data_IF_325931870455
#
_entry.id   IF_325931870455
#
_cell.length_a   1.000
_cell.length_b   1.000
_cell.length_c   1.000
_cell.angle_alpha   90.00
_cell.angle_beta   90.00
_cell.angle_gamma   90.00
#
_symmetry.space_group_name_H-M   'P 1'
#
loop_
_entity.id
_entity.type
_entity.pdbx_description
1 polymer ?
#
# COMPACT_ATOMS: atom_id res chain seq x y z
N UNK A 1 7.68 -34.87 -57.04
CA UNK A 1 6.97 -35.83 -56.02
C UNK A 1 5.96 -35.63 -55.61
N UNK A 2 4.70 -36.23 -56.17
CA UNK A 2 3.14 -35.19 -56.06
C UNK A 2 3.03 -36.12 -53.97
N UNK A 3 2.21 -35.57 -53.56
CA UNK A 3 0.57 -35.76 -53.64
C UNK A 3 -0.43 -34.78 -52.82
N UNK A 4 -1.34 -34.24 -53.51
CA UNK A 4 -2.36 -33.30 -53.38
C UNK A 4 -2.87 -34.46 -52.50
N UNK A 5 -3.99 -33.31 -51.64
CA UNK A 5 -5.62 -33.95 -51.18
C UNK A 5 -6.30 -32.62 -50.26
N UNK A 6 -6.88 -31.73 -50.90
CA UNK A 6 -8.05 -30.92 -50.09
C UNK A 6 -9.26 -31.68 -50.31
N UNK A 7 -10.12 -32.41 -49.84
CA UNK A 7 -11.49 -32.83 -49.90
C UNK A 7 -12.61 -32.15 -48.77
N UNK A 8 -13.28 -31.22 -49.00
CA UNK A 8 -14.08 -30.79 -48.04
C UNK A 8 -15.41 -31.92 -48.39
N UNK A 9 -16.45 -32.16 -47.31
CA UNK A 9 -17.61 -32.54 -46.94
C UNK A 9 -18.65 -31.55 -46.39
N UNK A 10 -19.25 -31.04 -47.07
CA UNK A 10 -20.58 -30.62 -46.27
C UNK A 10 -21.88 -31.19 -46.82
N UNK A 11 -22.50 -31.84 -45.48
CA UNK A 11 -23.98 -32.76 -45.62
C UNK A 11 -24.17 -32.39 -43.88
N UNK A 12 -26.03 -32.14 -43.41
CA UNK A 12 -27.02 -31.76 -44.09
C UNK A 12 -27.50 -31.52 -43.14
N UNK A 13 -28.76 -30.62 -43.09
CA UNK A 13 -30.06 -30.08 -42.22
C UNK A 13 -30.82 -31.86 -42.17
N UNK A 14 -31.07 -31.64 -41.00
CA UNK A 14 -32.61 -32.31 -40.54
C UNK A 14 -33.77 -31.42 -39.39
N UNK A 15 -34.75 -30.97 -39.96
CA UNK A 15 -35.70 -30.24 -39.53
C UNK A 15 -36.45 -31.61 -39.00
N UNK A 16 -36.85 -31.43 -38.02
CA UNK A 16 -38.23 -32.47 -37.30
C UNK A 16 -39.38 -31.26 -36.44
N UNK A 17 -40.29 -30.86 -37.00
CA UNK A 17 -41.13 -29.76 -36.34
C UNK A 17 -42.58 -30.92 -35.95
N UNK A 18 -43.34 -31.23 -35.13
CA UNK A 18 -44.13 -31.99 -35.07
C UNK A 18 -44.20 -31.84 -33.22
N UNK A 19 -45.43 -30.08 -33.23
CA UNK A 19 -46.66 -30.45 -33.33
C UNK A 19 -47.46 -30.85 -32.55
N UNK A 20 -48.43 -30.06 -31.72
CA UNK A 20 -49.76 -30.45 -30.44
C UNK A 20 -49.53 -30.60 -29.43
N UNK A 21 -50.26 -29.58 -28.44
CA UNK A 21 -51.32 -29.30 -28.09
C UNK A 21 -51.67 -28.38 -27.24
N UNK A 22 -52.39 -27.26 -27.19
CA UNK A 22 -53.12 -26.53 -26.57
C UNK A 22 -53.88 -27.41 -25.80
N UNK A 23 -54.21 -26.75 -24.23
CA UNK A 23 -55.53 -26.72 -23.16
C UNK A 23 -55.15 -25.29 -22.72
N UNK A 24 -56.56 -24.87 -22.87
CA UNK A 24 -56.18 -23.63 -21.89
C UNK A 24 -57.47 -24.47 -20.64
N UNK A 25 -57.47 -23.63 -19.99
CA UNK A 25 -58.23 -23.36 -18.61
C UNK A 25 -57.54 -24.00 -17.16
N UNK A 26 -57.26 -23.58 -16.77
CA UNK A 26 -58.13 -23.11 -15.24
C UNK A 26 -57.20 -21.52 -14.16
N UNK A 27 -58.07 -20.79 -14.16
CA UNK A 27 -57.48 -20.16 -13.42
C UNK A 27 -57.42 -20.11 -11.71
N UNK A 28 -56.24 -19.91 -11.43
CA UNK A 28 -55.84 -20.04 -9.86
C UNK A 28 -54.99 -19.14 -9.39
N UNK A 29 -55.85 -17.76 -8.93
CA UNK A 29 -55.14 -16.59 -8.57
C UNK A 29 -54.19 -17.13 -7.07
N UNK A 30 -53.11 -17.09 -7.94
CA UNK A 30 -52.15 -16.69 -6.34
C UNK A 30 -51.43 -15.89 -6.34
N UNK A 31 -52.17 -15.19 -4.85
CA UNK A 31 -51.33 -14.04 -4.97
C UNK A 31 -49.96 -14.13 -4.42
N UNK A 32 -48.73 -14.70 -5.54
CA UNK A 32 -47.87 -14.11 -5.17
C UNK A 32 -47.10 -13.12 -4.61
N UNK A 33 -46.72 -13.33 -3.10
CA UNK A 33 -46.31 -11.92 -2.47
C UNK A 33 -45.11 -11.76 -2.76
N UNK A 34 -45.32 -11.04 -3.68
CA UNK A 34 -43.86 -9.91 -4.36
C UNK A 34 -42.43 -10.04 -2.85
N UNK A 35 -41.55 -10.60 -2.79
CA UNK A 35 -41.12 -10.84 -1.87
C UNK A 35 -39.97 -9.62 -2.38
N UNK A 36 -39.64 -8.21 -2.16
CA UNK A 36 -39.11 -7.73 -2.52
C UNK A 36 -37.67 -8.04 -2.62
N UNK A 37 -36.54 -7.68 -3.62
CA UNK A 37 -35.38 -8.58 -3.30
C UNK A 37 -34.73 -7.75 -1.93
N UNK A 38 -34.79 -8.70 -0.50
CA UNK A 38 -33.87 -8.36 0.50
C UNK A 38 -32.50 -7.87 -0.26
N UNK A 39 -32.20 -6.49 0.31
CA UNK A 39 -30.78 -5.67 -0.12
C UNK A 39 -29.60 -7.10 -0.11
N UNK A 40 -28.70 -7.41 -1.05
CA UNK A 40 -28.37 -8.53 -0.65
C UNK A 40 -27.13 -7.95 -0.03
N UNK A 41 -27.16 -8.61 1.40
CA UNK A 41 -25.39 -8.32 2.33
C UNK A 41 -24.39 -7.93 1.03
N UNK A 42 -24.26 -6.86 1.39
CA UNK A 42 -22.79 -6.50 0.87
C UNK A 42 -21.71 -7.21 0.92
N UNK A 43 -21.30 -8.16 -0.15
CA UNK A 43 -19.95 -8.83 0.37
C UNK A 43 -19.25 -7.64 0.37
N UNK A 44 -18.42 -8.56 1.58
CA UNK A 44 -17.79 -7.50 2.33
C UNK A 44 -16.61 -7.87 1.25
N UNK A 45 -16.16 -6.11 0.66
CA UNK A 45 -14.80 -6.41 -0.31
C UNK A 45 -13.43 -6.35 0.40
N UNK A 46 -13.02 -6.91 -0.60
CA UNK A 46 -11.59 -7.66 -0.25
C UNK A 46 -10.92 -7.14 -1.33
N UNK A 47 -9.11 -6.96 -0.93
CA UNK A 47 -8.02 -6.53 -1.66
C UNK A 47 -7.77 -8.11 -2.09
N UNK A 48 -7.69 -8.31 -3.38
CA UNK A 48 -7.15 -9.44 -3.76
C UNK A 48 -5.42 -9.70 -4.26
N UNK A 49 -4.97 -8.81 -4.96
CA UNK A 49 -3.86 -8.50 -5.17
C UNK A 49 -3.17 -6.79 -5.68
N UNK A 50 -1.81 -6.55 -5.68
CA UNK A 50 -1.34 -4.83 -5.98
C UNK A 50 -0.69 -5.51 -6.87
N UNK A 51 -0.89 -4.52 -8.09
CA UNK A 51 0.10 -4.50 -8.90
C UNK A 51 0.78 -3.27 -9.50
N UNK A 52 2.14 -3.16 -9.75
CA UNK A 52 3.02 -1.96 -10.68
C UNK A 52 2.31 -1.96 -11.77
N UNK A 53 2.16 -0.65 -12.01
CA UNK A 53 1.73 -0.11 -13.32
C UNK A 53 2.52 0.35 -14.13
N UNK A 54 2.72 1.00 -15.58
CA UNK A 54 3.43 1.64 -16.04
C UNK A 54 2.62 3.05 -15.97
N UNK A 55 3.28 4.02 -15.42
CA UNK A 55 3.14 5.22 -15.84
C UNK A 55 3.76 6.35 -16.82
N UNK A 56 3.47 6.77 -17.59
CA UNK A 56 4.06 8.22 -18.48
C UNK A 56 5.03 8.98 -16.99
N UNK A 57 6.03 9.55 -17.91
CA UNK A 57 6.51 10.54 -16.93
C UNK A 57 5.72 11.91 -16.50
N UNK A 58 4.66 12.31 -17.34
CA UNK A 58 4.42 13.43 -16.87
C UNK A 58 3.51 12.84 -15.84
N UNK A 59 2.87 11.96 -15.58
CA UNK A 59 2.22 11.39 -14.20
C UNK A 59 3.26 10.79 -12.95
N UNK A 60 4.49 11.07 -13.08
CA UNK A 60 5.46 10.59 -12.29
C UNK A 60 5.96 11.81 -11.49
N UNK A 61 5.41 13.23 -11.39
CA UNK A 61 6.36 14.34 -11.43
C UNK A 61 6.08 14.51 -9.61
N UNK A 62 5.36 14.25 -9.00
CA UNK A 62 5.13 14.51 -7.32
C UNK A 62 5.12 12.93 -6.62
N UNK A 63 5.73 12.77 -5.88
CA UNK A 63 5.41 11.28 -5.27
C UNK A 63 3.83 10.62 -5.00
N UNK A 64 2.77 11.73 -4.67
CA UNK A 64 1.60 10.81 -5.03
C UNK A 64 0.99 11.06 -6.13
N UNK A 65 1.18 11.46 -6.85
CA UNK A 65 0.90 11.63 -8.69
C UNK A 65 1.84 9.94 -9.40
N UNK A 66 3.26 9.68 -8.62
CA UNK A 66 3.63 8.22 -8.90
C UNK A 66 2.38 7.21 -8.26
N UNK A 67 2.03 6.99 -7.03
CA UNK A 67 1.47 6.15 -6.26
C UNK A 67 0.10 6.09 -6.76
N UNK A 68 -0.47 7.02 -7.51
CA UNK A 68 -1.65 7.48 -8.10
C UNK A 68 -1.71 6.54 -9.28
N UNK A 69 -0.54 6.41 -9.99
CA UNK A 69 -0.76 5.93 -11.46
C UNK A 69 0.00 4.48 -11.29
N UNK A 70 1.24 4.56 -10.92
CA UNK A 70 2.06 3.17 -10.80
C UNK A 70 1.41 1.90 -9.84
N UNK A 71 0.39 2.09 -8.99
CA UNK A 71 -0.62 1.59 -8.70
C UNK A 71 -1.82 0.72 -8.91
N UNK A 72 -1.71 -0.55 -9.21
CA UNK A 72 -3.53 -1.22 -8.76
C UNK A 72 -3.79 -2.21 -8.52
N UNK A 73 -4.91 -1.95 -7.78
CA UNK A 73 -5.75 -3.06 -6.98
C UNK A 73 -6.63 -3.53 -8.00
N UNK A 74 -6.55 -4.94 -7.58
CA UNK A 74 -7.54 -6.07 -8.11
C UNK A 74 -8.61 -6.45 -6.59
N UNK A 75 -9.77 -5.85 -7.05
CA UNK A 75 -10.92 -5.96 -5.47
C UNK A 75 -11.30 -7.35 -5.56
N UNK A 76 -12.14 -7.79 -4.47
CA UNK A 76 -12.81 -9.34 -5.03
C UNK A 76 -14.71 -9.06 -5.62
N UNK A 77 -14.82 -7.84 -6.02
CA UNK A 77 -15.58 -7.59 -7.13
C UNK A 77 -15.34 -7.61 -7.94
N UNK A 78 -13.96 -7.69 -8.90
CA UNK A 78 -13.57 -7.78 -10.28
C UNK A 78 -13.37 -6.50 -10.31
N UNK A 79 -13.48 -5.63 -9.31
CA UNK A 79 -12.68 -4.42 -9.89
C UNK A 79 -11.27 -4.31 -9.80
N UNK A 80 -10.49 -3.57 -11.24
CA UNK A 80 -9.48 -2.86 -11.04
C UNK A 80 -9.54 -1.81 -11.65
N UNK A 81 -8.96 -0.99 -10.31
CA UNK A 81 -8.55 0.56 -10.04
C UNK A 81 -7.43 0.78 -9.37
N UNK A 82 -7.07 1.71 -10.06
CA UNK A 82 -5.94 2.50 -9.37
C UNK A 82 -6.42 3.26 -7.71
N UNK A 83 -5.24 3.62 -7.05
CA UNK A 83 -5.93 4.73 -6.40
C UNK A 83 -6.32 5.83 -6.58
N UNK A 84 -7.05 6.97 -5.90
CA UNK A 84 -7.39 8.31 -5.95
C UNK A 84 -6.85 9.02 -5.01
N UNK A 85 -6.69 10.63 -5.26
CA UNK A 85 -6.48 11.09 -4.47
C UNK A 85 -7.06 11.19 -2.96
N UNK A 86 -8.23 10.87 -2.97
CA UNK A 86 -9.01 10.97 -1.63
C UNK A 86 -8.51 9.20 -0.58
N UNK A 87 -7.86 8.30 -1.32
CA UNK A 87 -6.75 7.18 -0.74
C UNK A 87 -6.28 7.89 -0.35
N UNK A 88 -5.45 8.38 -0.73
CA UNK A 88 -4.01 9.34 0.00
C UNK A 88 -4.44 9.93 1.67
N UNK A 89 -4.17 9.31 2.54
CA UNK A 89 -3.67 9.48 3.90
C UNK A 89 -2.63 10.16 4.47
N UNK A 90 -1.69 9.94 3.65
CA UNK A 90 -0.35 11.39 3.70
C UNK A 90 0.64 10.88 3.27
N UNK A 91 1.40 11.79 3.28
CA UNK A 91 2.93 11.06 2.26
C UNK A 91 3.86 12.35 3.02
N UNK A 92 4.99 11.54 2.51
CA UNK A 92 6.29 12.78 3.34
C UNK A 92 7.62 12.25 3.04
N UNK A 93 8.24 13.22 1.82
CA UNK A 93 9.68 13.04 0.81
C UNK A 93 10.55 13.43 1.73
N UNK A 94 11.75 12.72 1.73
CA UNK A 94 13.03 12.82 2.73
C UNK A 94 14.29 12.84 1.72
N UNK A 95 14.65 13.59 1.25
CA UNK A 95 15.55 13.52 -0.20
C UNK A 95 15.06 13.42 -1.18
N UNK A 96 15.86 12.86 -2.32
CA UNK A 96 15.54 11.49 -3.18
C UNK A 96 14.32 10.67 -2.62
N UNK A 97 13.59 10.12 -1.80
CA UNK A 97 12.96 9.38 -1.62
C UNK A 97 11.35 9.62 -0.87
N UNK A 98 10.65 9.13 -1.39
CA UNK A 98 9.15 9.38 -0.70
C UNK A 98 8.89 8.30 0.07
N UNK A 99 7.95 8.24 0.79
CA UNK A 99 6.45 7.16 1.19
C UNK A 99 5.36 7.87 1.04
N UNK A 100 4.51 7.47 0.58
CA UNK A 100 3.04 7.69 0.03
C UNK A 100 1.89 6.60 1.20
N UNK A 101 1.11 6.89 2.04
CA UNK A 101 0.31 5.99 2.50
C UNK A 101 -1.49 6.05 2.22
N UNK A 102 -1.43 4.71 1.17
CA UNK A 102 -2.93 4.93 0.69
C UNK A 102 -3.72 4.03 1.56
N UNK A 103 -5.03 4.26 1.99
CA UNK A 103 -6.42 3.92 2.10
C UNK A 103 -7.10 2.68 1.26
N UNK A 104 -7.27 1.39 1.54
CA UNK A 104 -7.44 0.68 0.18
C UNK A 104 -8.92 0.71 0.13
N UNK A 105 -10.11 0.88 -0.33
CA UNK A 105 -11.40 0.40 -0.23
C UNK A 105 -12.12 -0.42 -0.21
N UNK A 106 -11.79 -1.09 0.70
CA UNK A 106 -12.08 -2.65 1.48
C UNK A 106 -13.06 -2.58 2.67
N UNK A 107 -13.40 -3.38 2.86
CA UNK A 107 -14.68 -3.55 4.19
C UNK A 107 -13.61 -3.44 5.15
N UNK A 108 -12.63 -4.10 5.62
CA UNK A 108 -11.95 -4.31 6.78
C UNK A 108 -10.85 -2.91 6.38
N UNK A 109 -10.56 -2.25 7.57
CA UNK A 109 -9.06 -1.23 7.58
C UNK A 109 -7.84 -1.55 6.60
N UNK A 110 -7.50 -1.32 5.88
CA UNK A 110 -6.70 -2.07 4.81
C UNK A 110 -5.41 -0.92 4.33
N UNK A 111 -4.39 -0.57 4.48
CA UNK A 111 -3.59 0.29 4.07
C UNK A 111 -2.12 -0.04 2.98
N UNK A 112 -1.79 0.85 2.35
CA UNK A 112 -1.00 0.52 1.26
C UNK A 112 0.50 1.65 1.52
N UNK A 113 1.67 1.36 1.81
CA UNK A 113 2.67 2.25 1.64
C UNK A 113 3.40 1.87 0.65
N UNK A 114 3.39 3.32 -0.44
CA UNK A 114 3.95 3.30 -2.19
C UNK A 114 5.19 4.05 -1.51
N UNK A 115 6.58 3.35 -1.83
CA UNK A 115 8.27 3.49 -1.49
C UNK A 115 8.07 3.84 -3.08
N UNK A 116 8.94 5.01 -2.91
CA UNK A 116 9.06 6.12 -3.73
C UNK A 116 10.91 6.61 -3.97
N UNK A 117 11.62 6.78 -5.06
CA UNK A 117 12.50 7.48 -5.19
C UNK A 117 12.70 8.16 -6.28
N UNK A 118 13.62 9.00 -6.21
CA UNK A 118 13.74 9.89 -7.33
C UNK A 118 14.86 10.00 -8.24
N UNK A 119 14.40 9.84 -9.69
CA UNK A 119 15.25 9.48 -10.90
C UNK A 119 14.91 10.17 -11.87
N UNK A 120 16.18 11.03 -12.27
CA UNK A 120 16.28 11.67 -13.65
C UNK A 120 14.73 12.85 -13.31
N UNK A 121 14.29 13.54 -12.12
CA UNK A 121 13.98 14.35 -11.90
C UNK A 121 11.68 13.58 -12.02
N UNK A 122 11.68 12.00 -12.33
CA UNK A 122 10.77 11.55 -12.07
C UNK A 122 10.97 10.33 -10.50
N UNK A 123 9.16 10.18 -10.13
CA UNK A 123 8.74 9.53 -9.02
C UNK A 123 8.76 8.33 -9.09
N UNK A 124 9.72 6.93 -8.98
CA UNK A 124 9.84 6.11 -9.41
C UNK A 124 9.18 5.09 -8.24
N UNK A 125 8.30 4.30 -8.45
CA UNK A 125 7.83 3.22 -7.41
C UNK A 125 9.23 2.02 -7.30
N UNK A 126 9.29 1.48 -6.13
CA UNK A 126 10.74 0.36 -6.04
C UNK A 126 10.32 -0.67 -4.96
N UNK A 127 8.87 -0.44 -4.11
CA UNK A 127 8.26 -1.25 -3.20
C UNK A 127 7.10 -0.82 -3.29
N UNK A 128 6.54 -1.89 -2.45
CA UNK A 128 5.24 -1.52 -1.56
C UNK A 128 5.27 -2.56 -0.93
N UNK A 129 4.33 -1.91 0.74
CA UNK A 129 4.17 -2.57 1.62
C UNK A 129 2.54 -2.72 1.70
N UNK A 130 2.09 -4.18 2.22
CA UNK A 130 0.74 -4.75 2.19
C UNK A 130 -0.03 -4.76 3.40
N UNK A 131 -0.20 -3.60 4.27
CA UNK A 131 -0.79 -3.53 5.82
C UNK A 131 -2.29 -4.13 6.20
N UNK A 132 -3.12 -5.20 5.98
CA UNK A 132 -4.46 -5.06 6.49
C UNK A 132 -4.72 -5.08 8.00
N UNK A 133 -5.18 -4.41 8.51
CA UNK A 133 -5.40 -3.80 10.39
C UNK A 133 -6.34 -4.94 11.04
N UNK A 134 -6.46 -5.91 10.82
CA UNK A 134 -7.58 -7.07 11.37
C UNK A 134 -6.88 -7.84 12.41
N UNK A 135 -7.86 -7.95 13.53
CA UNK A 135 -7.21 -8.46 14.43
C UNK A 135 -6.18 -9.48 15.22
N UNK A 136 -6.31 -10.69 13.71
CA UNK A 136 -5.92 -11.70 13.87
C UNK A 136 -4.48 -11.37 13.20
N UNK A 137 -4.31 -10.32 12.66
CA UNK A 137 -2.86 -9.67 11.54
C UNK A 137 -1.86 -8.53 12.81
N UNK A 138 -2.05 -8.36 13.92
CA UNK A 138 -2.11 -7.92 14.54
C UNK A 138 -0.76 -7.98 15.73
N UNK A 139 0.00 -7.48 16.46
CA UNK A 139 1.08 -8.10 16.69
C UNK A 139 1.44 -6.88 18.40
N UNK A 140 1.35 -7.17 19.83
CA UNK A 140 1.65 -6.47 20.63
C UNK A 140 3.04 -6.33 21.11
N UNK A 141 3.80 -7.03 20.34
CA UNK A 141 5.46 -7.09 20.86
C UNK A 141 5.93 -6.14 20.34
N UNK A 142 6.52 -5.48 21.04
CA UNK A 142 7.53 -3.86 20.29
C UNK A 142 8.75 -4.21 20.29
N UNK A 143 9.53 -5.31 21.09
CA UNK A 143 10.66 -6.17 20.56
C UNK A 143 11.75 -4.75 21.32
N UNK A 144 11.57 -3.72 22.15
CA UNK A 144 12.09 -2.62 22.62
C UNK A 144 11.82 -1.40 22.02
N UNK A 145 10.64 -1.52 21.50
CA UNK A 145 10.39 0.05 20.35
C UNK A 145 9.53 0.81 21.61
N UNK A 146 9.74 1.87 21.81
CA UNK A 146 8.87 2.92 22.26
C UNK A 146 7.45 3.34 21.13
N UNK A 147 7.16 2.13 20.69
CA UNK A 147 5.79 2.81 19.22
C UNK A 147 4.61 3.16 19.80
N UNK A 148 4.08 3.95 19.16
CA UNK A 148 3.09 4.97 19.91
C UNK A 148 1.63 4.30 20.06
N UNK A 149 1.67 3.08 19.39
CA UNK A 149 0.40 1.96 19.40
C UNK A 149 0.45 0.87 20.38
N UNK A 150 -0.24 0.16 20.78
CA UNK A 150 -0.14 -0.93 21.68
C UNK A 150 -0.08 -2.31 20.78
N UNK A 151 -0.73 -2.32 19.85
CA UNK A 151 -1.05 -3.63 18.72
C UNK A 151 -0.97 -2.93 17.30
N UNK A 152 -0.21 -3.52 16.96
CA UNK A 152 0.43 -3.54 15.29
C UNK A 152 0.18 -4.23 14.15
N UNK A 153 0.67 -3.92 12.96
CA UNK A 153 1.06 -4.68 11.68
C UNK A 153 1.92 -4.23 11.30
N UNK A 154 2.81 -5.17 11.06
CA UNK A 154 4.17 -4.62 10.57
C UNK A 154 5.08 -5.20 9.41
N UNK A 155 5.77 -4.22 8.43
CA UNK A 155 6.23 -4.44 7.01
C UNK A 155 7.63 -4.28 7.24
N UNK A 156 8.43 -5.17 7.07
CA UNK A 156 10.06 -4.74 6.82
C UNK A 156 9.96 -5.32 5.13
N UNK A 157 11.06 -4.17 4.07
CA UNK A 157 11.64 -4.34 2.94
C UNK A 157 13.10 -4.01 3.17
N UNK A 158 13.44 -4.30 2.16
CA UNK A 158 14.58 -4.13 1.44
C UNK A 158 15.05 -4.01 0.44
N UNK A 159 15.85 -2.99 -0.67
CA UNK A 159 16.34 -3.32 -1.67
C UNK A 159 17.18 -4.31 -2.20
N UNK A 160 17.59 -4.59 -3.00
CA UNK A 160 18.57 -6.02 -3.46
C UNK A 160 19.44 -6.27 -3.36
N UNK A 161 20.65 -5.15 -2.96
CA UNK A 161 21.34 -5.17 -2.18
C UNK A 161 21.80 -5.25 -0.83
N UNK A 162 20.67 -5.47 -0.32
CA UNK A 162 20.15 -4.94 1.77
C UNK A 162 20.95 -4.17 2.31
N UNK A 163 21.35 -2.31 1.69
CA UNK A 163 21.68 -1.59 2.05
C UNK A 163 20.45 -0.65 2.37
N UNK A 164 19.33 -0.36 2.27
CA UNK A 164 18.39 0.15 2.28
C UNK A 164 17.35 -0.48 2.56
N UNK A 165 16.98 -0.74 4.33
CA UNK A 165 16.22 -1.42 4.83
C UNK A 165 14.73 0.05 5.71
N UNK A 166 13.16 -0.88 5.01
CA UNK A 166 12.45 0.01 5.87
C UNK A 166 11.57 -0.22 6.60
N UNK A 167 11.03 -0.58 7.67
CA UNK A 167 10.19 -0.93 8.65
C UNK A 167 8.98 -0.12 9.10
N UNK A 168 7.82 -0.61 8.77
CA UNK A 168 6.31 0.14 8.91
C UNK A 168 6.21 -0.89 10.13
N UNK A 169 5.13 -0.07 10.90
CA UNK A 169 4.61 -0.13 12.28
C UNK A 169 3.21 0.52 11.84
N UNK A 170 1.90 -0.19 11.75
CA UNK A 170 0.46 1.04 12.17
C UNK A 170 -0.13 -0.11 12.46
N UNK A 171 -1.11 0.71 13.04
CA UNK A 171 -2.92 0.34 13.35
C UNK A 171 -3.70 1.58 12.38
N UNK A 172 -5.05 1.38 12.87
CA UNK A 172 -5.95 2.23 12.40
C UNK A 172 -5.86 3.83 12.52
N UNK A 173 -4.92 4.08 13.44
CA UNK A 173 -4.91 5.27 14.04
C UNK A 173 -3.56 6.28 13.96
N UNK A 174 -2.51 5.52 13.95
CA UNK A 174 -1.08 5.54 14.01
C UNK A 174 -0.11 4.60 13.16
N UNK A 175 0.88 5.20 12.92
CA UNK A 175 1.72 4.68 11.49
C UNK A 175 2.87 5.41 11.83
N UNK A 176 3.84 4.55 11.52
CA UNK A 176 5.67 4.72 11.78
C UNK A 176 6.04 3.87 11.38
N UNK A 177 6.61 4.86 10.04
CA UNK A 177 7.66 4.11 8.96
C UNK A 177 9.53 4.39 9.51
N UNK A 178 10.10 3.81 9.70
CA UNK A 178 11.76 3.76 9.71
C UNK A 178 12.67 3.19 8.93
N UNK A 179 13.24 4.44 8.42
CA UNK A 179 14.17 4.03 7.51
C UNK A 179 15.42 4.32 7.47
N UNK A 180 16.44 3.15 7.02
CA UNK A 180 18.29 3.24 7.33
C UNK A 180 18.39 3.01 5.85
N UNK A 181 19.75 3.88 5.58
CA UNK A 181 20.37 3.80 4.37
C UNK A 181 21.88 4.23 4.44
N UNK A 182 22.41 3.78 3.76
CA UNK A 182 24.05 4.29 3.96
C UNK A 182 24.20 5.89 3.29
N UNK A 183 24.89 6.47 4.26
CA UNK A 183 25.28 8.32 4.30
C UNK A 183 26.17 8.46 2.88
N UNK A 184 26.08 8.02 1.97
CA UNK A 184 26.95 8.23 0.78
C UNK A 184 27.35 9.96 0.52
N UNK A 185 26.24 10.73 0.15
CA UNK A 185 26.71 11.87 -0.13
C UNK A 185 26.28 12.76 0.88
N UNK A 186 26.99 13.96 1.73
CA UNK A 186 26.19 14.96 2.12
C UNK A 186 24.74 15.92 1.25
N UNK A 187 24.41 16.15 2.28
CA UNK A 187 23.36 16.64 2.31
C UNK A 187 22.59 17.69 2.61
N UNK A 188 22.04 19.17 2.49
CA UNK A 188 21.17 20.28 3.19
C UNK A 188 20.79 19.73 4.13
N UNK A 189 20.99 20.49 5.53
CA UNK A 189 19.42 20.29 6.73
C UNK A 189 18.77 21.56 6.23
N UNK A 190 17.24 21.00 6.04
CA UNK A 190 16.28 21.85 5.56
C UNK A 190 16.11 22.78 6.63
N UNK A 191 16.22 24.07 6.01
CA UNK A 191 16.40 25.25 6.55
C UNK A 191 14.85 25.34 7.90
N UNK A 192 14.16 25.36 7.50
CA UNK A 192 12.65 25.10 8.68
C UNK A 192 13.14 23.41 9.51
N UNK A 193 13.87 22.74 9.48
CA UNK A 193 13.84 21.94 10.22
C UNK A 193 14.35 22.19 12.24
N UNK A 194 13.91 21.97 13.09
CA UNK A 194 14.06 22.03 14.03
C UNK A 194 15.22 20.76 14.34
N UNK A 195 16.16 21.88 15.28
CA UNK A 195 17.00 20.39 15.79
C UNK A 195 16.87 19.91 17.34
N UNK A 196 16.99 18.93 17.18
CA UNK A 196 16.29 17.77 18.37
C UNK A 196 17.44 16.79 18.70
N UNK A 197 17.75 16.48 20.34
CA UNK A 197 18.47 15.74 20.86
C UNK A 197 17.93 14.27 20.82
N UNK A 198 18.52 13.34 20.47
CA UNK A 198 18.60 12.04 20.26
C UNK A 198 19.56 11.11 20.91
N UNK A 199 19.25 10.45 22.33
CA UNK A 199 20.72 10.02 22.56
C UNK A 199 21.70 10.50 22.95
N UNK A 200 21.39 11.63 22.81
CA UNK A 200 22.59 12.77 23.21
C UNK A 200 23.86 12.83 21.66
N UNK A 201 23.14 12.46 20.26
CA UNK A 201 23.15 13.16 19.37
C UNK A 201 22.47 13.97 18.89
N UNK A 202 22.52 15.04 17.55
CA UNK A 202 22.17 15.82 17.14
C UNK A 202 21.13 15.20 15.83
N UNK A 203 20.06 15.40 15.84
CA UNK A 203 19.00 14.93 14.98
C UNK A 203 17.95 16.65 14.35
N UNK A 204 17.35 16.06 13.41
CA UNK A 204 16.65 17.18 12.78
C UNK A 204 15.17 16.59 12.65
N UNK A 205 14.13 17.63 12.65
CA UNK A 205 12.51 17.23 12.84
C UNK A 205 12.38 18.61 11.27
N UNK A 206 11.01 18.03 11.19
CA UNK A 206 10.64 19.24 10.40
C UNK A 206 9.30 18.42 9.79
N UNK A 207 8.26 19.48 9.22
CA UNK A 207 6.64 18.96 9.25
C UNK A 207 6.83 19.53 7.36
N UNK A 208 5.64 18.86 6.98
CA UNK A 208 5.92 19.13 5.46
C UNK A 208 4.23 19.71 5.45
N UNK A 209 3.66 20.20 3.62
CA UNK A 209 2.48 20.92 3.68
C UNK A 209 1.52 20.21 3.87
N UNK A 210 1.38 18.41 4.43
CA UNK A 210 0.48 17.58 4.34
C UNK A 210 0.45 17.45 5.35
N UNK A 211 0.73 18.11 6.73
CA UNK A 211 1.10 17.89 8.13
C UNK A 211 1.80 16.96 8.74
N UNK A 212 2.29 16.08 7.77
CA UNK A 212 3.09 14.51 8.02
C UNK A 212 4.57 15.23 8.40
N UNK A 213 5.06 14.91 10.31
CA UNK A 213 6.07 15.03 10.14
C UNK A 213 7.02 14.08 9.86
N UNK A 214 8.45 14.45 9.88
CA UNK A 214 9.60 13.21 9.43
C UNK A 214 11.15 13.99 10.55
N UNK A 215 11.41 12.97 11.18
CA UNK A 215 12.71 13.14 11.90
C UNK A 215 13.80 12.53 11.35
N UNK A 216 15.06 12.88 11.08
CA UNK A 216 16.43 12.40 10.58
C UNK A 216 17.65 12.60 11.53
N UNK A 217 18.93 11.59 11.70
CA UNK A 217 19.47 11.85 12.37
C UNK A 217 21.00 10.98 11.54
N UNK A 218 21.97 11.47 11.42
CA UNK A 218 23.09 10.44 10.91
C UNK A 218 23.78 10.01 11.80
N UNK A 219 24.18 8.53 11.91
CA UNK A 219 25.05 7.85 12.78
C UNK A 219 25.29 7.04 12.18
N UNK A 220 26.77 6.48 12.53
CA UNK A 220 27.99 5.98 11.95
C UNK A 220 27.72 5.17 10.38
N UNK A 221 27.78 6.21 9.62
CA UNK A 221 27.87 6.21 8.34
C UNK A 221 26.15 5.93 7.56
N UNK A 222 24.67 5.85 8.58
CA UNK A 222 23.89 5.66 8.03
C UNK A 222 23.20 6.80 8.34
N UNK A 223 22.63 7.51 7.05
CA UNK A 223 21.21 7.91 7.93
C UNK A 223 19.96 7.07 8.28
N UNK A 224 19.43 7.47 9.08
CA UNK A 224 17.88 6.66 9.95
C UNK A 224 16.86 8.39 9.57
N UNK A 225 16.03 7.46 9.19
CA UNK A 225 14.51 9.03 9.14
C UNK A 225 13.69 8.14 9.89
N UNK A 226 12.76 8.62 10.14
CA UNK A 226 11.51 8.14 10.69
C UNK A 226 10.34 9.32 10.13
N UNK A 227 9.25 8.87 9.88
CA UNK A 227 8.07 9.60 9.44
C UNK A 227 6.36 8.77 9.80
N UNK A 228 5.49 9.73 9.84
CA UNK A 228 4.25 8.79 9.84
C UNK A 228 2.92 10.00 10.39
N UNK A 229 1.89 9.81 10.68
CA UNK A 229 0.67 10.46 11.24
C UNK A 229 0.63 9.75 12.90
N UNK A 230 1.88 10.88 12.99
CA UNK A 230 2.52 11.43 14.44
C UNK A 230 3.44 11.97 15.17
N UNK A 231 2.95 12.93 15.94
CA UNK A 231 3.61 13.63 16.47
C UNK A 231 5.13 13.54 16.80
N UNK A 232 5.60 14.30 16.97
CA UNK A 232 6.67 15.15 16.83
C UNK A 232 7.49 14.44 18.02
N UNK A 233 6.95 14.41 19.52
CA UNK A 233 7.06 13.54 20.59
C UNK A 233 7.38 12.23 20.41
N UNK A 234 6.09 11.66 19.88
CA UNK A 234 5.81 10.13 19.46
C UNK A 234 7.37 9.50 18.53
N UNK A 235 7.73 10.66 17.39
CA UNK A 235 8.64 10.52 16.97
C UNK A 235 10.20 10.38 17.68
N UNK A 236 10.03 11.28 18.10
CA UNK A 236 11.52 11.20 19.43
C UNK A 236 11.17 10.11 20.05
N UNK A 237 10.03 9.51 20.64
CA UNK A 237 10.61 8.65 21.05
C UNK A 237 10.70 7.33 20.80
N UNK A 238 10.11 7.08 19.72
CA UNK A 238 10.85 5.97 18.86
C UNK A 238 12.27 5.89 18.53
N UNK A 239 12.43 7.05 17.63
CA UNK A 239 14.03 7.17 17.46
C UNK A 239 15.08 7.17 18.73
N UNK A 240 14.19 7.26 19.80
CA UNK A 240 15.63 7.30 21.19
C UNK A 240 15.28 5.18 21.45
N UNK A 241 14.73 4.76 21.38
CA UNK A 241 14.41 3.56 21.33
C UNK A 241 15.44 2.87 20.31
N UNK A 242 15.78 3.53 19.69
CA UNK A 242 16.51 2.69 18.43
C UNK A 242 17.83 2.02 18.99
N UNK A 243 18.46 1.03 18.96
CA UNK A 243 19.36 0.68 19.13
C UNK A 243 20.46 1.19 17.90
N UNK A 244 21.76 1.25 17.85
CA UNK A 244 22.78 1.75 17.11
C UNK A 244 22.39 1.38 15.60
N UNK A 245 22.43 2.00 14.16
CA UNK A 245 22.48 1.78 13.30
C UNK A 245 23.15 0.87 13.03
N UNK A 246 23.90 1.03 13.15
CA UNK A 246 24.93 -0.81 13.01
C UNK A 246 24.95 -2.10 13.81
N UNK A 247 23.77 -1.99 15.10
CA UNK A 247 23.38 -3.50 15.08
C UNK A 247 22.57 -4.05 13.72
N UNK A 248 23.40 -5.11 14.52
CA UNK A 248 22.52 -6.50 13.38
C UNK A 248 21.14 -6.79 13.69
N UNK A 249 20.44 -6.36 14.87
CA UNK A 249 18.85 -6.36 15.32
C UNK A 249 18.13 -5.35 14.91
N UNK A 250 18.83 -4.43 14.44
CA UNK A 250 18.42 -2.87 14.00
C UNK A 250 17.01 -3.29 13.11
N UNK A 251 15.62 -2.69 13.42
CA UNK A 251 15.57 -1.89 14.28
C UNK A 251 15.00 -2.32 16.03
N UNK A 252 15.10 -3.39 16.19
CA UNK A 252 14.80 -4.12 17.73
C UNK A 252 15.85 -4.12 18.68
N UNK A 253 15.63 -4.21 19.73
CA UNK A 253 16.17 -4.28 20.79
C UNK A 253 16.12 -5.14 21.29
N UNK A 254 16.67 -6.49 21.53
CA UNK A 254 16.32 -7.86 22.46
C UNK A 254 17.00 -7.58 23.83
#
# INVERSE_FOLDING_TARGET
MNIRQRTALIIGVAISALLLGCTDETAQENTSVQQDPTPSASQAQKLLSIRANYAPPEKKQTPTQSALHQLVWELSNSEKRSPTPQDIQWTTTFLQNSVVMLKVPVTDPWFNLVFLSQQEQEWTMFGYANLPVTTDRMNSSKNGLNLPMNSFNSAHLSDSTNTHFIWAFLDEAKHVVIWKYPHTAPFSVNANAKVVSINGREGWYATQETDSGYLYYIEQGHVVWLTGNVTESELLSVARSLPSSTSHSFPYTY
#
